data_IF_515703946617
#
_entry.id   IF_515703946617
#
_cell.length_a   1.000
_cell.length_b   1.000
_cell.length_c   1.000
_cell.angle_alpha   90.00
_cell.angle_beta   90.00
_cell.angle_gamma   90.00
#
_symmetry.space_group_name_H-M   'P 1'
#
loop_
_entity.id
_entity.type
_entity.pdbx_description
1 polymer ?
#
# COMPACT_ATOMS: atom_id res chain seq x y z
N UNK A 1 6.67 -13.34 2.93
CA UNK A 1 5.69 -14.32 3.36
C UNK A 1 4.19 -14.49 3.16
N UNK A 2 3.56 -15.12 2.47
CA UNK A 2 1.77 -15.56 2.91
C UNK A 2 1.68 -15.89 4.00
N UNK A 3 1.16 -15.54 4.80
CA UNK A 3 0.37 -16.41 5.94
C UNK A 3 -1.57 -16.56 5.88
N UNK A 4 -1.30 -17.76 6.43
CA UNK A 4 -2.90 -18.55 6.38
C UNK A 4 -3.10 -18.23 7.58
N UNK A 5 -4.21 -17.53 8.13
CA UNK A 5 -4.52 -17.25 8.99
C UNK A 5 -5.23 -15.78 9.54
N UNK A 6 -6.04 -16.10 10.44
CA UNK A 6 -6.87 -14.21 10.55
C UNK A 6 -5.23 -13.97 11.71
N UNK A 7 -5.23 -12.46 11.67
CA UNK A 7 -4.41 -12.21 12.22
C UNK A 7 -5.65 -11.54 13.94
N UNK A 8 -4.50 -11.51 14.71
CA UNK A 8 -5.33 -11.13 15.55
C UNK A 8 -6.34 -9.51 15.65
N UNK A 9 -7.08 -9.99 15.71
CA UNK A 9 -8.67 -8.99 15.37
C UNK A 9 -8.94 -7.89 16.78
N UNK A 10 -8.01 -8.02 17.68
CA UNK A 10 -8.12 -7.24 18.89
C UNK A 10 -7.74 -6.04 18.50
N UNK A 11 -6.43 -5.62 17.77
CA UNK A 11 -6.35 -4.11 16.91
C UNK A 11 -6.62 -3.85 15.55
N UNK A 12 -7.71 -2.59 15.57
CA UNK A 12 -8.23 -2.44 14.80
C UNK A 12 -7.72 -1.85 13.06
N UNK A 13 -6.18 -1.63 13.39
CA UNK A 13 -5.45 -1.43 12.37
C UNK A 13 -5.41 -3.05 11.25
N UNK A 14 -5.04 -3.75 11.94
CA UNK A 14 -4.83 -5.12 11.88
C UNK A 14 -6.19 -5.67 11.68
N UNK A 15 -7.23 -5.28 11.86
CA UNK A 15 -8.22 -6.30 11.60
C UNK A 15 -9.08 -5.82 10.21
N UNK A 16 -8.31 -4.47 9.94
CA UNK A 16 -8.79 -4.38 7.97
C UNK A 16 -8.02 -4.07 6.85
N UNK A 17 -7.00 -4.35 7.52
CA UNK A 17 -5.34 -4.85 6.55
C UNK A 17 -5.38 -5.59 5.82
N UNK A 18 -5.49 -5.62 4.56
CA UNK A 18 -4.84 -7.02 3.53
C UNK A 18 -3.40 -6.97 3.45
N UNK A 19 -2.37 -5.73 3.72
CA UNK A 19 -1.22 -6.08 3.82
C UNK A 19 -0.78 -5.45 4.37
N UNK A 20 0.40 -5.38 5.36
CA UNK A 20 1.74 -4.76 6.32
C UNK A 20 2.99 -4.81 6.62
N UNK A 21 3.22 -3.79 6.09
CA UNK A 21 4.96 -3.53 6.19
C UNK A 21 5.43 -3.31 7.43
N UNK A 22 6.62 -4.17 8.20
CA UNK A 22 7.17 -3.46 9.06
C UNK A 22 8.68 -3.83 8.89
N UNK A 23 9.23 -3.84 10.35
CA UNK A 23 10.55 -3.42 10.30
C UNK A 23 11.95 -3.05 9.07
N UNK A 24 11.28 -2.14 8.50
CA UNK A 24 11.68 -1.93 7.46
C UNK A 24 12.25 -2.99 6.20
N UNK A 25 11.94 -4.32 6.54
CA UNK A 25 12.66 -5.25 5.26
C UNK A 25 11.72 -6.36 5.25
N UNK A 26 10.42 -6.23 5.43
CA UNK A 26 9.22 -7.71 5.62
C UNK A 26 8.39 -6.81 5.40
N UNK A 27 7.21 -7.95 5.19
CA UNK A 27 5.68 -7.47 4.76
C UNK A 27 4.73 -8.99 4.86
N UNK A 28 4.14 -9.17 4.85
CA UNK A 28 2.98 -9.93 5.11
C UNK A 28 1.82 -9.18 4.14
N UNK A 29 0.97 -10.37 3.47
CA UNK A 29 -0.15 -10.25 2.53
C UNK A 29 -1.02 -11.24 3.54
N UNK A 30 -2.15 -10.99 3.48
CA UNK A 30 -3.48 -11.97 4.41
C UNK A 30 -4.02 -12.28 2.48
N UNK A 31 -4.12 -13.37 2.23
CA UNK A 31 -5.04 -14.20 1.11
C UNK A 31 -6.02 -14.19 1.40
N UNK A 32 -6.73 -14.40 2.45
CA UNK A 32 -8.26 -15.26 2.65
C UNK A 32 -8.63 -13.30 2.52
N UNK A 33 -8.62 -12.16 2.35
CA UNK A 33 -8.94 -11.28 2.41
C UNK A 33 -9.36 -10.77 0.81
N UNK A 34 -7.71 -11.08 -0.16
CA UNK A 34 -7.48 -10.58 -1.23
C UNK A 34 -8.50 -11.74 -1.81
N UNK A 35 -8.79 -12.76 -1.84
CA UNK A 35 -9.99 -13.77 -2.23
C UNK A 35 -11.47 -13.36 -2.00
N UNK A 36 -11.82 -12.49 -0.85
CA UNK A 36 -12.99 -12.04 -0.71
C UNK A 36 -13.41 -10.59 -1.37
N UNK A 37 -12.38 -10.09 -1.80
CA UNK A 37 -12.41 -9.10 -2.47
C UNK A 37 -12.20 -9.16 -4.24
N UNK A 38 -11.80 -10.48 -4.27
CA UNK A 38 -11.38 -10.79 -5.98
C UNK A 38 -12.47 -10.50 -6.68
N UNK A 39 -13.73 -10.88 -6.61
CA UNK A 39 -14.81 -10.35 -7.55
C UNK A 39 -15.31 -9.08 -7.69
N UNK A 40 -15.33 -8.24 -6.93
CA UNK A 40 -15.25 -6.59 -6.98
C UNK A 40 -14.14 -5.98 -7.85
N UNK A 41 -12.73 -6.74 -8.00
CA UNK A 41 -11.44 -5.92 -7.54
C UNK A 41 -10.82 -6.03 -9.19
N UNK A 42 -11.61 -6.90 -9.93
CA UNK A 42 -11.05 -7.66 -11.60
C UNK A 42 -10.24 -9.22 -11.17
N UNK A 43 -10.52 -9.62 -9.68
CA UNK A 43 -9.10 -10.65 -9.77
C UNK A 43 -8.42 -10.76 -8.35
N UNK A 44 -8.01 -12.04 -8.01
CA UNK A 44 -7.27 -11.94 -6.54
C UNK A 44 -5.96 -11.63 -7.18
N UNK A 45 -5.31 -11.86 -8.21
CA UNK A 45 -4.07 -11.42 -9.03
C UNK A 45 -3.83 -9.75 -8.77
N UNK A 46 -4.63 -8.79 -9.52
CA UNK A 46 -5.37 -7.88 -9.06
C UNK A 46 -4.92 -6.98 -7.67
N UNK A 47 -5.48 -7.63 -6.69
CA UNK A 47 -5.05 -6.96 -6.02
C UNK A 47 -3.53 -7.24 -5.08
N UNK A 48 -3.56 -8.69 -5.53
CA UNK A 48 -2.01 -9.19 -4.59
C UNK A 48 -1.28 -7.98 -5.47
N UNK A 49 -1.27 -8.04 -6.46
CA UNK A 49 -0.30 -7.20 -7.31
C UNK A 49 -0.08 -5.68 -6.57
N UNK A 50 -1.19 -5.06 -6.62
CA UNK A 50 -1.50 -3.90 -5.96
C UNK A 50 -0.94 -3.91 -4.03
N UNK A 51 -1.57 -4.87 -3.56
CA UNK A 51 -1.17 -4.99 -2.72
C UNK A 51 0.55 -5.20 -2.04
N UNK A 52 1.28 -6.08 -3.00
CA UNK A 52 2.39 -6.59 -2.89
C UNK A 52 3.04 -5.13 -3.39
N UNK A 53 2.72 -4.49 -4.45
CA UNK A 53 4.00 -3.26 -5.17
C UNK A 53 3.81 -1.98 -4.21
N UNK A 54 2.74 -1.69 -3.48
CA UNK A 54 2.16 -0.76 -1.98
C UNK A 54 3.59 -1.45 -1.13
N UNK A 55 2.94 -2.50 -0.28
CA UNK A 55 4.08 -2.65 0.86
C UNK A 55 5.74 -2.67 0.15
N UNK A 56 5.78 -2.78 -0.78
CA UNK A 56 7.66 -2.63 -1.22
C UNK A 56 7.43 -1.14 -1.49
N UNK A 57 6.21 -0.34 -1.74
CA UNK A 57 6.85 0.93 -1.38
C UNK A 57 7.19 1.48 0.10
N UNK A 58 6.85 1.07 0.81
CA UNK A 58 6.90 1.22 2.26
C UNK A 58 8.26 0.75 2.41
N UNK A 59 8.46 -0.20 2.07
CA UNK A 59 10.08 -0.60 2.35
C UNK A 59 10.95 -0.19 1.89
N UNK A 60 10.88 0.60 0.68
CA UNK A 60 11.19 1.41 -0.39
C UNK A 60 11.59 3.04 0.70
N UNK A 61 11.15 3.19 1.70
CA UNK A 61 10.80 4.33 2.46
C UNK A 61 9.89 5.41 1.50
N UNK A 62 8.98 5.35 0.61
CA UNK A 62 8.28 5.87 0.03
C UNK A 62 7.72 7.18 0.47
N UNK A 63 6.87 8.38 0.34
CA UNK A 63 5.91 8.88 0.99
C UNK A 63 6.42 9.29 2.58
N UNK A 64 7.39 9.89 2.71
CA UNK A 64 8.26 10.59 3.88
C UNK A 64 8.28 9.64 4.80
N UNK A 65 8.45 8.56 4.97
CA UNK A 65 8.62 7.27 5.61
C UNK A 65 9.99 7.98 6.47
N UNK A 66 10.88 8.70 5.83
CA UNK A 66 12.18 8.88 6.59
C UNK A 66 12.76 10.32 5.78
N UNK A 67 12.41 10.86 5.87
CA UNK A 67 12.96 12.57 4.42
C UNK A 67 11.45 12.93 4.31
N UNK A 68 11.83 14.19 4.06
CA UNK A 68 10.82 15.20 3.75
C UNK A 68 10.46 15.24 2.14
N UNK A 69 9.69 14.83 1.15
CA UNK A 69 9.73 15.16 0.08
C UNK A 69 10.11 16.53 -0.65
N UNK A 70 10.25 16.47 -1.32
CA UNK A 70 10.07 17.96 -2.62
C UNK A 70 8.64 17.87 -2.87
N UNK A 71 7.95 17.00 -3.22
CA UNK A 71 6.53 17.49 -3.65
C UNK A 71 5.68 16.68 -2.26
N UNK A 72 4.82 17.71 -1.77
CA UNK A 72 3.70 17.50 -0.87
C UNK A 72 3.36 16.55 -1.19
N UNK A 73 2.95 15.46 -1.22
CA UNK A 73 1.84 14.42 -1.51
C UNK A 73 1.23 13.19 -0.76
N UNK A 74 2.11 13.61 0.61
CA UNK A 74 1.65 12.43 1.85
C UNK A 74 0.16 13.20 2.59
N UNK A 75 -0.64 12.14 2.70
CA UNK A 75 -2.07 12.18 3.04
C UNK A 75 -2.09 12.22 4.63
N UNK A 76 -2.38 13.42 5.21
CA UNK A 76 -1.88 13.96 6.59
C UNK A 76 -3.07 13.62 7.63
N UNK A 77 -4.15 12.41 6.82
CA UNK A 77 -4.46 11.59 7.60
C UNK A 77 -4.26 10.39 7.61
N UNK A 78 -3.49 9.82 6.98
CA UNK A 78 -2.64 8.37 6.69
C UNK A 78 -1.74 8.48 6.67
N UNK A 79 -0.53 9.11 7.63
CA UNK A 79 1.04 8.99 7.12
C UNK A 79 1.58 7.64 6.60
N UNK A 80 2.31 8.44 5.20
CA UNK A 80 3.12 7.20 4.66
C UNK A 80 2.75 6.64 3.63
N UNK A 81 1.11 7.01 3.28
CA UNK A 81 0.93 6.81 1.86
C UNK A 81 0.35 8.40 1.30
N UNK A 82 0.20 8.18 0.10
CA UNK A 82 -0.12 9.40 -1.11
C UNK A 82 -1.89 9.76 -0.76
N UNK A 83 -1.49 11.12 -0.76
CA UNK A 83 -3.31 11.55 -1.34
C UNK A 83 -3.62 11.24 -2.75
N UNK A 84 -2.79 10.95 -3.47
CA UNK A 84 -3.02 10.53 -5.02
C UNK A 84 -4.05 9.17 -5.03
N UNK A 85 -5.36 9.00 -5.54
CA UNK A 85 -5.73 7.71 -5.63
C UNK A 85 -5.73 6.69 -6.95
N UNK A 86 -4.73 7.21 -7.50
CA UNK A 86 -4.28 6.57 -8.38
C UNK A 86 -2.86 6.37 -8.57
N UNK A 87 -2.35 6.35 -7.33
CA UNK A 87 -1.03 5.41 -7.00
C UNK A 87 -1.34 4.69 -6.25
N UNK A 88 -0.28 3.80 -6.64
CA UNK A 88 -0.38 2.57 -5.70
C UNK A 88 -0.31 2.92 -3.85
N UNK A 89 0.52 3.83 -4.11
CA UNK A 89 0.82 4.22 -2.15
C UNK A 89 -0.65 4.82 -2.23
N UNK A 90 -1.67 5.06 -2.46
CA UNK A 90 -2.70 5.51 -1.39
C UNK A 90 -3.46 4.20 -0.53
N UNK A 91 -3.49 4.97 0.64
CA UNK A 91 -4.19 3.96 2.02
C UNK A 91 -5.01 2.95 1.46
N UNK A 92 -5.74 3.22 1.18
CA UNK A 92 -6.88 2.03 1.11
C UNK A 92 -6.43 0.82 0.74
N UNK A 93 -5.24 0.87 -0.56
CA UNK A 93 -4.80 -0.63 -1.53
C UNK A 93 -3.92 -1.62 -0.07
N UNK A 94 -3.82 -1.02 0.40
CA UNK A 94 -3.58 -2.13 2.24
C UNK A 94 -4.84 -2.64 2.98
N UNK A 95 -5.70 -1.69 2.73
CA UNK A 95 -7.31 -2.07 3.68
C UNK A 95 -8.34 -2.42 2.69
N UNK A 96 -9.09 -3.28 3.64
CA UNK A 96 -10.67 -4.12 3.11
C UNK A 96 -11.46 -2.54 2.27
N UNK A 97 -11.10 -1.38 2.91
CA UNK A 97 -11.74 -0.23 1.95
C UNK A 97 -11.35 -0.21 0.33
N UNK A 98 -10.36 -0.90 0.00
CA UNK A 98 -10.02 -0.66 -1.76
C UNK A 98 -11.39 -1.29 -2.10
N UNK A 99 -12.46 -2.11 -1.74
CA UNK A 99 -13.49 -2.74 -2.40
C UNK A 99 -14.17 -1.60 -2.50
N UNK A 100 -14.29 -0.76 -1.18
CA UNK A 100 -15.38 0.57 -1.63
C UNK A 100 -15.10 1.58 -2.58
N UNK A 101 -14.16 1.74 -2.38
CA UNK A 101 -13.11 2.91 -3.08
C UNK A 101 -12.91 2.71 -5.19
N UNK A 102 -12.30 1.55 -5.27
CA UNK A 102 -12.38 0.91 -6.62
C UNK A 102 -13.35 0.51 -7.14
N UNK A 103 -13.34 0.78 -8.54
CA UNK A 103 -14.62 -0.35 -9.28
C UNK A 103 -13.97 -1.23 -10.62
N UNK A 104 -13.22 -2.01 -10.32
CA UNK A 104 -12.43 -3.03 -11.39
C UNK A 104 -11.15 -3.20 -10.83
N UNK A 105 -9.90 -3.24 -10.91
CA UNK A 105 -8.29 -3.25 -10.97
C UNK A 105 -7.83 -2.00 -10.10
N UNK A 106 -7.36 -2.15 -8.74
CA UNK A 106 -7.09 -1.10 -8.10
C UNK A 106 -6.07 -0.39 -8.92
N UNK A 107 -4.90 0.30 -8.72
CA UNK A 107 -3.99 1.18 -9.12
C UNK A 107 -2.59 0.06 -8.52
N UNK A 108 -2.00 0.06 -9.44
CA UNK A 108 -0.78 -1.36 -9.33
C UNK A 108 0.37 -0.40 -9.41
N UNK A 109 0.79 0.99 -10.42
CA UNK A 109 1.93 1.44 -10.10
C UNK A 109 2.03 2.81 -9.39
N UNK A 110 3.16 3.23 -8.90
CA UNK A 110 3.77 4.24 -8.44
C UNK A 110 3.58 5.60 -8.93
N UNK A 111 2.54 6.75 -8.31
CA UNK A 111 2.56 7.69 -8.66
C UNK A 111 3.31 8.93 -9.45
N UNK A 112 3.35 9.78 -9.91
CA UNK A 112 4.81 10.74 -10.70
C UNK A 112 5.35 11.26 -9.44
N UNK A 113 4.82 11.30 -8.27
CA UNK A 113 5.26 12.09 -7.09
C UNK A 113 6.18 10.94 -6.65
N UNK A 114 5.48 9.86 -6.23
CA UNK A 114 6.32 8.81 -5.48
C UNK A 114 7.53 8.24 -6.22
N UNK A 115 7.53 8.38 -7.75
CA UNK A 115 8.87 8.11 -8.72
C UNK A 115 9.84 9.13 -8.54
N UNK A 116 9.63 10.33 -8.25
CA UNK A 116 10.33 11.60 -7.61
C UNK A 116 11.06 11.03 -6.93
N UNK A 117 9.98 10.70 -5.77
CA UNK A 117 10.74 10.19 -4.17
C UNK A 117 11.78 9.16 -4.42
N UNK A 118 11.53 8.29 -5.45
CA UNK A 118 12.19 7.46 -5.33
C UNK A 118 13.88 7.66 -5.93
N UNK A 119 13.65 8.66 -7.12
CA UNK A 119 14.83 9.08 -7.70
C UNK A 119 15.67 10.27 -7.16
N UNK A 120 14.89 10.56 -5.95
CA UNK A 120 15.96 11.81 -4.39
C UNK A 120 16.75 10.18 -3.74
N UNK A 121 15.49 9.54 -3.28
CA UNK A 121 16.34 8.59 -2.73
C UNK A 121 17.67 7.63 -3.14
N UNK A 122 17.31 7.40 -4.48
CA UNK A 122 18.22 7.09 -5.67
C UNK A 122 19.42 7.78 -5.41
N UNK A 123 19.28 9.12 -6.19
CA UNK A 123 20.73 10.04 -6.02
C UNK A 123 21.34 10.80 -5.31
N UNK A 124 20.81 10.61 -3.82
CA UNK A 124 21.21 10.95 -2.52
C UNK A 124 20.36 12.10 -2.12
N UNK A 125 19.58 12.52 -2.79
CA UNK A 125 18.85 14.43 -2.44
C UNK A 125 18.32 14.22 -1.40
N UNK A 126 17.29 13.12 -0.36
CA UNK A 126 17.05 12.67 1.02
C UNK A 126 18.24 11.90 1.66
#
# INVERSE_FOLDING_TARGET
VALRGQPDQSDPGIASSIGIAFGATSFVVFPDRVDDLALLLGGADAILRAVVVHELGHLLCLVNLSYDSEIDHEDPEHPGHSRDDTSVMFHAIETTAIGQLFQGAPPSTFGDADLADLEGLRTGRY
#
